data_IF_194422122869
#
_entry.id   IF_194422122869
#
_cell.length_a   1.000
_cell.length_b   1.000
_cell.length_c   1.000
_cell.angle_alpha   90.00
_cell.angle_beta   90.00
_cell.angle_gamma   90.00
#
_symmetry.space_group_name_H-M   'P 1'
#
loop_
_entity.id
_entity.type
_entity.pdbx_description
1 polymer ?
#
# COMPACT_ATOMS: atom_id res chain seq x y z
N UNK A 1 30.88 -86.84 103.11
CA UNK A 1 31.40 -85.14 102.68
C UNK A 1 33.05 -85.39 101.85
N UNK A 2 33.90 -86.91 102.31
CA UNK A 2 34.90 -86.87 101.78
C UNK A 2 35.04 -87.87 99.92
N UNK A 3 33.73 -88.57 100.15
CA UNK A 3 33.44 -89.34 98.96
C UNK A 3 32.97 -88.44 97.53
N UNK A 4 32.15 -87.65 97.89
CA UNK A 4 31.25 -86.73 96.55
C UNK A 4 33.03 -85.96 95.97
N UNK A 5 33.66 -85.55 97.08
CA UNK A 5 34.68 -84.50 96.86
C UNK A 5 36.03 -85.73 95.80
N UNK A 6 36.05 -86.70 95.97
CA UNK A 6 36.94 -87.62 95.27
C UNK A 6 35.86 -88.17 93.66
N UNK A 7 34.80 -88.64 93.84
CA UNK A 7 34.16 -88.23 92.83
C UNK A 7 34.54 -87.32 91.69
N UNK A 8 33.94 -85.77 91.97
CA UNK A 8 34.21 -84.63 91.13
C UNK A 8 35.31 -85.12 90.99
N UNK A 9 36.80 -85.04 91.53
CA UNK A 9 38.08 -85.18 90.64
C UNK A 9 38.29 -86.40 90.23
N UNK A 10 37.84 -87.71 89.94
CA UNK A 10 38.14 -88.59 89.38
C UNK A 10 37.07 -88.11 88.10
N UNK A 11 35.90 -87.75 87.71
CA UNK A 11 35.23 -87.04 86.58
C UNK A 11 35.84 -85.35 85.79
N UNK A 12 36.74 -85.32 86.77
CA UNK A 12 37.45 -84.23 86.26
C UNK A 12 38.61 -84.68 85.80
N UNK A 13 39.16 -85.57 85.47
CA UNK A 13 40.69 -86.29 85.72
C UNK A 13 39.95 -87.14 84.24
N UNK A 14 38.82 -87.80 84.48
CA UNK A 14 38.43 -88.21 83.41
C UNK A 14 37.87 -87.59 81.60
N UNK A 15 37.56 -86.06 82.27
CA UNK A 15 37.01 -85.22 81.50
C UNK A 15 38.43 -84.44 80.70
N UNK A 16 39.64 -84.49 81.77
CA UNK A 16 40.66 -83.93 81.32
C UNK A 16 41.71 -84.83 80.58
N UNK A 17 41.22 -86.45 80.82
CA UNK A 17 41.72 -87.20 79.65
C UNK A 17 41.36 -87.56 78.56
N UNK A 18 40.13 -87.46 78.59
CA UNK A 18 39.32 -87.45 77.43
C UNK A 18 39.76 -86.16 76.76
N UNK A 19 39.38 -84.69 77.11
CA UNK A 19 39.88 -83.84 76.21
C UNK A 19 41.37 -83.92 75.41
N UNK A 20 42.60 -84.23 76.69
CA UNK A 20 43.80 -84.34 76.02
C UNK A 20 43.64 -85.61 74.86
N UNK A 21 43.08 -86.43 75.11
CA UNK A 21 43.00 -87.37 74.37
C UNK A 21 42.74 -86.73 72.83
N UNK A 22 41.34 -86.13 72.81
CA UNK A 22 40.58 -85.55 71.50
C UNK A 22 41.72 -84.54 71.16
N UNK A 23 42.46 -83.66 71.72
CA UNK A 23 43.24 -82.55 71.23
C UNK A 23 44.21 -83.14 71.45
N UNK A 24 45.19 -84.09 71.40
CA UNK A 24 46.24 -84.80 71.18
C UNK A 24 46.18 -85.47 70.09
N UNK A 25 44.79 -85.96 69.42
CA UNK A 25 45.12 -86.45 68.34
C UNK A 25 44.88 -85.44 67.15
N UNK A 26 46.22 -85.76 66.39
CA UNK A 26 46.75 -85.02 65.06
C UNK A 26 45.44 -84.77 64.02
N UNK A 27 44.87 -83.69 63.40
CA UNK A 27 43.42 -83.93 62.62
C UNK A 27 44.42 -83.63 61.24
N UNK A 28 44.31 -84.83 60.90
CA UNK A 28 44.51 -84.75 59.43
C UNK A 28 43.30 -84.58 58.51
N UNK A 29 43.10 -83.15 58.34
CA UNK A 29 41.88 -83.20 57.36
C UNK A 29 42.14 -83.13 56.00
N UNK A 30 42.06 -84.33 55.93
CA UNK A 30 42.46 -84.91 54.25
C UNK A 30 42.06 -84.47 53.17
N UNK A 31 40.28 -83.54 53.10
CA UNK A 31 39.49 -83.08 52.59
C UNK A 31 40.34 -81.92 52.37
N UNK A 32 41.12 -81.10 53.28
CA UNK A 32 41.31 -79.40 53.03
C UNK A 32 42.78 -79.48 52.06
N UNK A 33 43.49 -80.57 52.66
CA UNK A 33 44.99 -80.84 51.56
C UNK A 33 44.86 -81.66 50.36
N UNK A 34 43.15 -82.25 49.81
CA UNK A 34 43.18 -82.79 48.28
C UNK A 34 42.27 -81.64 47.90
N UNK A 35 41.57 -80.64 48.49
CA UNK A 35 41.26 -79.38 48.05
C UNK A 35 42.63 -77.90 47.79
N UNK A 36 43.07 -77.93 48.42
CA UNK A 36 44.88 -77.41 48.29
C UNK A 36 45.14 -77.83 47.38
N UNK A 37 45.36 -78.79 46.95
CA UNK A 37 46.37 -79.63 45.72
C UNK A 37 45.18 -79.45 44.22
N UNK A 38 43.86 -79.54 44.30
CA UNK A 38 42.93 -79.40 43.39
C UNK A 38 43.11 -78.15 43.14
N UNK A 39 43.10 -76.98 43.75
CA UNK A 39 43.21 -75.57 43.61
C UNK A 39 44.44 -75.32 43.12
N UNK A 40 45.75 -76.01 43.68
CA UNK A 40 47.09 -76.27 42.50
C UNK A 40 46.95 -76.05 40.79
N UNK A 41 46.55 -77.47 41.31
CA UNK A 41 46.50 -78.15 39.92
C UNK A 41 45.21 -77.32 39.23
N UNK A 42 44.37 -76.93 39.39
CA UNK A 42 43.29 -75.89 38.39
C UNK A 42 44.36 -74.44 38.12
N UNK A 43 44.75 -73.91 39.38
CA UNK A 43 45.68 -72.62 38.87
C UNK A 43 46.95 -73.22 37.55
N UNK A 44 47.44 -74.21 37.84
CA UNK A 44 48.72 -74.51 37.49
C UNK A 44 47.76 -75.01 35.92
N UNK A 45 46.82 -75.86 35.62
CA UNK A 45 45.95 -75.55 34.31
C UNK A 45 45.81 -74.55 33.85
N UNK A 46 45.07 -73.17 34.20
CA UNK A 46 45.05 -72.41 33.80
C UNK A 46 46.51 -70.95 33.81
N UNK A 47 47.02 -71.41 34.30
CA UNK A 47 48.36 -70.39 33.47
C UNK A 47 49.09 -71.49 32.23
N UNK A 48 48.92 -72.76 32.60
CA UNK A 48 48.92 -73.25 31.05
C UNK A 48 48.02 -73.24 29.92
N UNK A 49 47.34 -73.09 30.00
CA UNK A 49 46.08 -72.20 29.29
C UNK A 49 46.48 -71.09 28.76
N UNK A 50 46.88 -70.02 29.85
CA UNK A 50 47.17 -68.59 29.60
C UNK A 50 48.54 -68.56 28.48
N UNK A 51 49.85 -69.45 28.96
CA UNK A 51 51.15 -69.72 28.18
C UNK A 51 50.70 -69.90 26.54
N UNK A 52 49.82 -70.98 26.81
CA UNK A 52 49.25 -71.33 25.01
C UNK A 52 49.09 -70.55 24.47
N UNK A 53 47.57 -69.75 24.45
CA UNK A 53 46.85 -68.60 24.23
C UNK A 53 48.36 -67.58 23.86
N UNK A 54 49.02 -67.41 24.61
CA UNK A 54 50.19 -66.18 24.49
C UNK A 54 51.14 -66.73 23.54
N UNK A 55 51.21 -68.23 23.33
CA UNK A 55 52.32 -68.47 22.42
C UNK A 55 51.82 -68.77 21.07
N UNK A 56 50.21 -69.00 20.88
CA UNK A 56 49.53 -68.60 20.02
C UNK A 56 49.47 -67.42 19.17
N UNK A 57 49.01 -66.29 19.90
CA UNK A 57 49.09 -65.11 20.17
C UNK A 57 50.37 -64.10 19.54
N UNK A 58 51.42 -64.42 19.76
CA UNK A 58 52.42 -64.25 19.18
C UNK A 58 52.84 -65.00 17.84
N UNK A 59 52.76 -66.39 17.53
CA UNK A 59 52.79 -66.78 16.04
C UNK A 59 52.04 -65.76 15.13
N UNK A 60 50.76 -66.00 15.60
CA UNK A 60 49.56 -65.43 14.73
C UNK A 60 50.01 -63.77 14.42
N UNK A 61 50.71 -62.72 15.34
CA UNK A 61 51.19 -61.47 15.26
C UNK A 61 52.35 -61.92 14.22
N UNK A 62 53.07 -62.67 14.08
CA UNK A 62 54.57 -62.94 13.60
C UNK A 62 54.15 -63.42 12.08
N UNK A 63 53.02 -64.28 11.73
CA UNK A 63 52.58 -64.56 10.71
C UNK A 63 51.78 -63.44 9.82
N UNK A 64 51.26 -62.78 10.66
CA UNK A 64 50.42 -61.48 10.01
C UNK A 64 51.29 -60.04 9.91
N UNK A 65 52.47 -60.14 10.35
CA UNK A 65 53.72 -59.14 9.80
C UNK A 65 54.41 -59.57 9.41
N UNK A 66 54.56 -60.70 9.05
CA UNK A 66 55.36 -61.49 8.00
C UNK A 66 56.93 -61.40 8.41
N UNK A 67 57.24 -61.19 9.90
CA UNK A 67 58.46 -60.83 10.13
C UNK A 67 58.53 -61.68 11.27
N UNK A 68 59.72 -62.52 11.36
CA UNK A 68 60.15 -63.84 12.04
C UNK A 68 60.83 -63.45 13.75
N UNK A 69 61.27 -61.75 13.52
CA UNK A 69 61.90 -61.46 14.70
C UNK A 69 61.31 -60.38 15.46
N UNK A 70 60.15 -60.60 16.91
CA UNK A 70 59.66 -59.91 17.34
C UNK A 70 59.85 -58.35 17.87
N UNK A 71 61.58 -58.51 18.12
CA UNK A 71 61.82 -57.04 18.38
C UNK A 71 61.67 -56.09 17.27
N UNK A 72 61.69 -56.40 15.90
CA UNK A 72 61.53 -55.73 15.14
C UNK A 72 60.17 -55.17 14.95
N UNK A 73 59.20 -56.09 14.92
CA UNK A 73 57.95 -55.90 14.72
C UNK A 73 57.45 -54.89 16.15
N UNK A 74 57.98 -55.16 17.41
CA UNK A 74 57.97 -54.00 18.61
C UNK A 74 58.44 -52.35 17.83
N UNK A 75 59.64 -52.70 17.41
CA UNK A 75 60.30 -51.42 17.00
C UNK A 75 59.31 -50.73 16.05
N UNK A 76 59.18 -51.51 14.61
CA UNK A 76 57.93 -50.81 13.78
C UNK A 76 56.59 -50.44 14.51
N UNK A 77 56.21 -51.11 15.11
CA UNK A 77 54.53 -51.04 15.81
C UNK A 77 55.27 -48.93 16.82
N UNK A 78 55.92 -49.42 17.61
CA UNK A 78 56.10 -48.27 18.41
C UNK A 78 56.42 -46.89 16.90
N UNK A 79 56.91 -47.09 15.99
CA UNK A 79 57.35 -46.57 15.35
C UNK A 79 56.14 -45.34 14.55
N UNK A 80 55.07 -46.79 13.86
CA UNK A 80 54.18 -46.70 13.37
C UNK A 80 53.07 -45.59 14.52
N UNK A 81 52.83 -46.11 15.76
CA UNK A 81 52.53 -45.62 16.77
C UNK A 81 52.49 -44.12 17.13
N UNK A 82 53.69 -43.62 16.99
CA UNK A 82 54.49 -42.13 17.07
C UNK A 82 54.09 -41.24 16.12
N UNK A 83 54.11 -42.17 14.71
CA UNK A 83 53.47 -41.41 13.71
C UNK A 83 52.25 -41.30 13.54
N UNK A 84 51.31 -42.17 13.92
CA UNK A 84 50.07 -41.98 13.80
C UNK A 84 49.44 -40.85 14.80
N UNK A 85 50.07 -40.83 15.97
CA UNK A 85 50.13 -40.28 17.53
C UNK A 85 50.25 -38.82 16.61
N UNK A 86 51.32 -38.29 16.30
CA UNK A 86 51.90 -37.21 15.29
C UNK A 86 50.81 -36.73 14.45
N UNK A 87 50.26 -37.43 13.69
CA UNK A 87 49.37 -37.45 12.57
C UNK A 87 47.93 -36.60 13.80
N UNK A 88 47.59 -37.71 14.21
CA UNK A 88 46.45 -37.74 15.26
C UNK A 88 46.16 -36.19 16.14
N UNK A 89 47.60 -36.11 16.22
CA UNK A 89 47.27 -34.55 17.15
C UNK A 89 47.91 -33.61 16.73
N UNK A 90 48.28 -33.65 15.36
CA UNK A 90 48.06 -32.68 13.88
C UNK A 90 46.43 -32.85 13.55
N UNK A 91 45.30 -33.20 13.32
CA UNK A 91 44.57 -33.59 12.71
C UNK A 91 43.85 -32.62 14.24
N UNK A 92 43.67 -33.04 15.09
CA UNK A 92 43.16 -32.57 16.49
C UNK A 92 43.36 -30.98 16.44
N UNK A 93 44.66 -30.29 16.37
CA UNK A 93 44.81 -29.30 16.42
C UNK A 93 44.28 -28.32 15.39
N UNK A 94 44.64 -28.80 13.99
CA UNK A 94 43.69 -28.84 12.66
C UNK A 94 41.70 -28.08 13.06
N UNK A 95 41.48 -29.27 13.88
CA UNK A 95 40.11 -28.91 14.72
C UNK A 95 39.75 -28.13 15.01
N UNK A 96 40.75 -28.11 16.36
CA UNK A 96 40.46 -26.72 17.02
C UNK A 96 40.93 -25.29 16.74
N UNK A 97 41.66 -25.13 15.58
CA UNK A 97 41.95 -23.92 14.95
C UNK A 97 40.35 -23.61 14.27
N UNK A 98 40.13 -24.86 13.48
CA UNK A 98 38.77 -24.60 12.49
C UNK A 98 37.78 -24.34 13.48
N UNK A 99 37.60 -24.65 14.32
CA UNK A 99 36.86 -24.19 15.54
C UNK A 99 36.83 -22.84 16.23
N UNK A 100 37.75 -22.48 16.25
CA UNK A 100 38.62 -20.95 16.83
C UNK A 100 37.80 -20.15 15.44
N UNK A 101 38.07 -20.43 14.14
CA UNK A 101 38.03 -19.86 13.15
C UNK A 101 36.38 -19.64 12.98
N UNK A 102 35.86 -20.65 12.86
CA UNK A 102 34.35 -20.78 12.63
C UNK A 102 33.57 -20.09 14.15
N UNK A 103 34.19 -19.83 14.84
CA UNK A 103 33.95 -19.25 16.40
C UNK A 103 33.85 -17.32 15.81
N UNK A 104 35.22 -16.94 15.27
CA UNK A 104 35.56 -15.93 15.29
C UNK A 104 34.39 -15.72 13.97
N UNK A 105 34.32 -16.41 12.68
CA UNK A 105 33.33 -15.72 11.86
C UNK A 105 32.20 -15.54 12.05
N UNK A 106 31.41 -16.50 13.16
CA UNK A 106 30.18 -16.30 13.64
C UNK A 106 29.94 -15.06 14.29
N UNK A 107 31.06 -14.78 15.52
CA UNK A 107 30.79 -13.50 15.84
C UNK A 107 31.04 -11.89 15.13
N UNK A 108 31.84 -12.35 14.24
CA UNK A 108 31.83 -11.00 12.88
C UNK A 108 30.40 -10.94 12.51
N UNK A 109 29.54 -12.08 11.65
CA UNK A 109 28.67 -12.49 11.33
C UNK A 109 27.41 -11.48 12.86
N UNK A 110 27.28 -12.06 13.57
CA UNK A 110 26.74 -11.46 14.51
C UNK A 110 27.19 -9.78 14.71
N UNK A 111 28.19 -9.08 14.29
CA UNK A 111 28.72 -7.73 14.71
C UNK A 111 28.12 -6.90 13.65
N UNK A 112 28.58 -8.05 12.08
CA UNK A 112 28.22 -7.02 11.17
C UNK A 112 26.82 -7.11 10.33
N UNK A 113 26.50 -8.44 10.60
CA UNK A 113 24.71 -8.77 10.09
C UNK A 113 23.81 -7.53 9.72
N UNK A 114 24.09 -7.58 11.21
CA UNK A 114 22.54 -6.58 12.13
C UNK A 114 22.78 -4.95 11.58
N UNK A 115 24.45 -4.52 11.01
CA UNK A 115 24.68 -3.46 10.86
C UNK A 115 24.29 -3.42 9.28
N UNK A 116 24.56 -4.48 8.19
CA UNK A 116 24.02 -4.63 7.29
C UNK A 116 22.95 -4.58 6.71
N UNK A 117 21.98 -4.89 7.73
CA UNK A 117 20.45 -4.97 7.56
C UNK A 117 19.90 -3.73 7.74
N UNK A 118 20.00 -3.16 8.65
CA UNK A 118 19.70 -1.68 9.08
C UNK A 118 20.30 -0.58 8.06
N UNK A 119 21.37 -0.79 7.22
CA UNK A 119 22.14 -0.14 6.17
C UNK A 119 20.94 -0.67 4.94
N UNK A 120 20.92 -1.77 4.62
CA UNK A 120 19.97 -1.95 3.39
C UNK A 120 18.55 -1.32 3.29
N UNK A 121 18.09 -1.51 4.85
CA UNK A 121 16.57 -0.41 5.09
C UNK A 121 16.43 0.96 5.09
N UNK A 122 17.53 1.19 5.47
CA UNK A 122 17.76 2.62 5.74
C UNK A 122 18.02 3.23 4.05
N UNK A 123 19.08 2.49 3.01
CA UNK A 123 19.15 3.13 2.16
C UNK A 123 17.69 2.51 1.33
N UNK A 124 17.13 1.08 1.05
CA UNK A 124 16.19 1.14 0.58
C UNK A 124 14.84 2.37 0.92
N UNK A 125 15.07 2.35 2.14
CA UNK A 125 13.93 3.80 2.53
C UNK A 125 14.22 5.13 1.38
N UNK A 126 15.77 5.64 1.47
CA UNK A 126 16.15 6.75 1.17
C UNK A 126 15.70 6.75 -0.12
N UNK A 127 16.12 5.49 -1.14
CA UNK A 127 15.58 5.50 -2.32
C UNK A 127 14.06 5.47 -2.43
N UNK A 128 13.37 4.90 -1.87
CA UNK A 128 11.86 5.38 -1.99
C UNK A 128 11.44 6.76 -1.94
N UNK A 129 11.75 7.61 -0.69
CA UNK A 129 11.65 8.66 -0.56
C UNK A 129 12.17 9.79 -1.40
N UNK A 130 13.16 9.66 -2.38
CA UNK A 130 14.12 10.26 -3.50
C UNK A 130 12.99 9.88 -4.57
N UNK A 131 12.64 8.91 -4.84
CA UNK A 131 11.26 8.08 -6.00
C UNK A 131 10.30 9.51 -5.58
N UNK A 132 10.07 9.10 -4.25
CA UNK A 132 8.54 9.84 -4.38
C UNK A 132 8.33 11.58 -4.04
N UNK A 133 9.92 12.05 -3.82
CA UNK A 133 10.31 13.64 -3.85
C UNK A 133 10.21 13.93 -5.21
N UNK A 134 10.46 12.82 -6.52
CA UNK A 134 11.25 13.25 -7.73
C UNK A 134 9.61 13.07 -8.32
N UNK A 135 8.49 12.00 -7.87
CA UNK A 135 7.08 12.26 -8.60
C UNK A 135 6.92 13.45 -8.08
N UNK A 136 6.66 13.79 -7.00
CA UNK A 136 5.98 15.20 -6.13
C UNK A 136 6.61 16.66 -6.82
N UNK A 137 7.83 16.33 -6.93
CA UNK A 137 8.53 17.92 -7.91
C UNK A 137 7.88 17.73 -9.20
N UNK A 138 7.73 16.50 -9.92
CA UNK A 138 7.19 16.27 -11.10
C UNK A 138 5.62 17.02 -11.60
N UNK A 139 5.09 16.50 -10.09
CA UNK A 139 3.93 16.69 -10.35
C UNK A 139 3.27 18.36 -10.28
N UNK A 140 4.34 18.61 -9.35
CA UNK A 140 4.28 20.59 -9.07
C UNK A 140 5.13 21.23 -10.35
N UNK A 141 5.95 20.50 -11.09
CA UNK A 141 6.12 21.24 -12.06
C UNK A 141 4.98 21.16 -13.43
N UNK A 142 4.33 20.38 -13.09
CA UNK A 142 3.33 19.98 -14.38
C UNK A 142 1.75 21.20 -13.96
N UNK A 143 1.96 21.13 -12.72
CA UNK A 143 0.86 21.81 -12.33
C UNK A 143 1.09 23.47 -12.45
N UNK A 144 2.46 23.77 -12.32
CA UNK A 144 2.56 24.83 -12.40
C UNK A 144 3.10 25.47 -14.04
N UNK A 145 3.14 24.80 -14.72
CA UNK A 145 3.14 25.06 -16.05
C UNK A 145 1.93 24.78 -16.74
N UNK A 146 0.79 24.32 -16.13
CA UNK A 146 -0.27 24.29 -16.38
C UNK A 146 -1.19 25.83 -15.88
N UNK A 147 -0.99 25.68 -14.37
CA UNK A 147 -1.22 26.79 -14.00
C UNK A 147 -0.63 28.34 -14.84
N UNK A 148 0.22 28.25 -14.95
CA UNK A 148 0.90 29.26 -16.30
C UNK A 148 0.50 29.49 -17.55
N UNK A 149 0.45 28.31 -18.07
CA UNK A 149 -0.46 28.38 -19.44
C UNK A 149 -2.07 29.08 -19.50
N UNK A 150 -2.52 28.44 -18.57
CA UNK A 150 -3.84 29.14 -18.08
C UNK A 150 -3.93 30.49 -17.69
N UNK A 151 -2.99 30.93 -17.32
CA UNK A 151 -2.79 32.69 -16.71
C UNK A 151 -2.86 33.31 -17.83
N UNK A 152 -1.97 32.85 -18.87
CA UNK A 152 -1.28 33.62 -20.13
C UNK A 152 -2.36 33.64 -20.83
N UNK A 153 -3.24 32.52 -20.95
CA UNK A 153 -4.35 32.73 -22.18
C UNK A 153 -5.78 34.00 -21.72
N UNK A 154 -5.90 33.55 -19.57
CA UNK A 154 -6.73 34.42 -19.47
C UNK A 154 -6.68 36.11 -19.39
N UNK A 155 -4.87 36.06 -19.93
CA UNK A 155 -4.58 37.72 -19.54
C UNK A 155 -4.71 38.08 -21.10
N UNK A 156 -4.33 36.87 -22.03
CA UNK A 156 -4.59 37.35 -23.52
C UNK A 156 -6.69 37.88 -24.09
N UNK A 157 -7.17 36.75 -23.36
CA UNK A 157 -8.27 37.30 -23.22
C UNK A 157 -8.96 38.73 -22.53
N UNK A 158 -8.22 38.73 -21.35
CA UNK A 158 -8.62 39.94 -20.55
C UNK A 158 -8.10 41.38 -21.56
N UNK A 159 -7.30 41.22 -22.24
CA UNK A 159 -6.58 42.00 -22.83
C UNK A 159 -7.34 42.47 -24.38
N UNK A 160 -7.99 41.45 -24.62
CA UNK A 160 -8.44 41.27 -25.90
C UNK A 160 -9.87 42.32 -25.59
N UNK A 161 -10.89 41.89 -24.15
CA UNK A 161 -12.00 42.04 -24.15
C UNK A 161 -11.64 44.12 -23.49
N UNK A 162 -10.42 44.14 -22.89
CA UNK A 162 -9.74 45.47 -22.55
C UNK A 162 -9.57 46.14 -24.06
N UNK A 163 -9.26 45.78 -25.04
CA UNK A 163 -9.23 46.92 -26.26
C UNK A 163 -10.64 47.14 -27.11
N UNK A 164 -11.12 45.83 -27.12
CA UNK A 164 -12.72 45.75 -27.23
C UNK A 164 -13.29 47.34 -26.41
N UNK A 165 -13.62 47.46 -24.89
CA UNK A 165 -13.86 47.84 -24.46
C UNK A 165 -13.18 49.93 -24.52
N UNK A 166 -12.29 49.78 -24.67
CA UNK A 166 -11.45 51.08 -25.11
C UNK A 166 -12.01 51.75 -26.20
N UNK A 167 -12.08 50.84 -27.26
CA UNK A 167 -12.50 50.64 -28.46
C UNK A 167 -14.28 51.30 -28.41
N UNK A 168 -14.96 50.74 -27.45
CA UNK A 168 -16.35 51.80 -26.84
C UNK A 168 -16.21 52.75 -26.24
N UNK A 169 -15.44 52.91 -25.53
CA UNK A 169 -15.51 54.31 -25.11
C UNK A 169 -14.87 55.11 -25.77
N UNK A 170 -13.63 55.02 -26.86
CA UNK A 170 -13.50 56.20 -28.02
C UNK A 170 -14.36 56.32 -28.79
N UNK A 171 -15.57 55.76 -29.13
CA UNK A 171 -16.69 55.19 -29.81
C UNK A 171 -18.01 56.52 -29.39
N UNK A 172 -17.93 56.11 -28.01
CA UNK A 172 -18.95 57.08 -27.26
C UNK A 172 -18.35 58.98 -27.21
N UNK A 173 -16.67 58.30 -26.91
CA UNK A 173 -16.97 60.45 -26.97
C UNK A 173 -16.29 60.63 -28.52
N UNK A 174 -16.67 60.16 -29.49
CA UNK A 174 -16.31 60.44 -30.81
C UNK A 174 -18.09 60.87 -31.14
N UNK A 175 -19.35 59.55 -30.83
CA UNK A 175 -20.40 60.41 -30.68
C UNK A 175 -21.16 61.53 -30.09
N UNK A 176 -20.45 61.71 -29.02
CA UNK A 176 -20.46 62.79 -27.77
C UNK A 176 -20.19 63.86 -28.56
N UNK A 177 -19.18 63.85 -29.12
CA UNK A 177 -18.73 65.34 -29.81
C UNK A 177 -19.61 65.93 -31.33
N UNK A 178 -19.85 64.70 -31.85
CA UNK A 178 -20.68 64.50 -32.83
C UNK A 178 -22.55 65.14 -32.41
N UNK A 179 -22.86 64.89 -31.58
CA UNK A 179 -24.15 65.20 -30.75
C UNK A 179 -23.97 66.69 -30.28
N UNK A 180 -22.67 67.20 -30.63
CA UNK A 180 -22.66 68.35 -29.35
C UNK A 180 -23.17 68.86 -28.48
N UNK A 181 -23.07 67.66 -27.43
CA UNK A 181 -23.48 67.59 -26.01
C UNK A 181 -23.25 68.43 -25.05
N UNK A 182 -23.50 69.11 -24.15
CA UNK A 182 -23.12 69.89 -23.50
C UNK A 182 -22.29 68.96 -22.26
N UNK A 183 -21.20 69.40 -21.65
CA UNK A 183 -20.31 68.17 -20.69
C UNK A 183 -21.06 68.96 -18.92
N UNK A 184 -21.50 70.92 -19.64
CA UNK A 184 -21.27 71.25 -17.92
C UNK A 184 -21.45 70.87 -16.43
N UNK A 185 -23.07 69.94 -16.81
CA UNK A 185 -23.75 69.09 -15.84
C UNK A 185 -23.37 67.95 -15.33
N UNK A 186 -22.10 67.70 -16.27
CA UNK A 186 -21.20 66.50 -15.93
C UNK A 186 -19.94 66.97 -15.00
N UNK A 187 -19.53 67.98 -15.45
CA UNK A 187 -18.15 68.33 -14.65
C UNK A 187 -18.50 68.60 -13.42
N UNK A 188 -19.49 69.56 -12.92
CA UNK A 188 -19.47 69.80 -12.12
C UNK A 188 -19.83 68.66 -11.05
N UNK A 189 -20.64 67.63 -11.41
CA UNK A 189 -20.75 66.07 -10.55
C UNK A 189 -19.96 65.15 -10.54
N UNK A 190 -18.61 65.27 -11.29
CA UNK A 190 -17.88 64.27 -11.81
C UNK A 190 -16.34 65.03 -11.60
N UNK A 191 -16.20 66.33 -11.15
CA UNK A 191 -15.02 67.02 -10.91
C UNK A 191 -14.32 67.34 -11.78
N UNK A 192 -12.74 67.28 -11.75
CA UNK A 192 -11.70 67.37 -12.81
C UNK A 192 -11.58 65.67 -14.20
N UNK A 193 -12.55 65.14 -14.13
CA UNK A 193 -12.49 64.15 -14.72
C UNK A 193 -13.06 64.29 -16.26
N UNK A 194 -12.62 65.38 -17.38
CA UNK A 194 -13.02 65.47 -17.79
C UNK A 194 -12.90 64.63 -19.31
N UNK A 195 -12.41 63.28 -18.86
CA UNK A 195 -12.15 62.08 -19.57
C UNK A 195 -12.75 61.03 -19.33
N UNK A 196 -13.70 60.43 -20.28
CA UNK A 196 -14.72 59.22 -20.38
C UNK A 196 -13.61 57.83 -20.23
N UNK A 197 -14.22 57.41 -18.53
CA UNK A 197 -13.63 56.17 -17.79
C UNK A 197 -15.29 55.40 -17.77
N UNK A 198 -14.32 53.93 -17.44
CA UNK A 198 -15.66 52.58 -16.88
C UNK A 198 -16.68 53.38 -16.58
N UNK A 199 -16.21 54.07 -14.92
CA UNK A 199 -16.86 54.06 -13.92
C UNK A 199 -18.39 55.61 -14.25
N UNK A 200 -17.46 56.13 -15.05
CA UNK A 200 -18.38 57.45 -15.75
C UNK A 200 -19.30 57.16 -17.09
N UNK A 201 -18.51 56.11 -17.91
CA UNK A 201 -19.34 56.31 -19.44
C UNK A 201 -21.20 56.08 -19.08
N UNK A 202 -21.15 54.78 -18.13
CA UNK A 202 -23.31 55.39 -18.54
C UNK A 202 -23.76 56.60 -17.97
N UNK A 203 -23.18 57.37 -17.25
CA UNK A 203 -23.41 59.01 -17.28
C UNK A 203 -23.35 59.29 -18.57
N UNK A 204 -22.50 59.37 -19.61
CA UNK A 204 -22.16 59.69 -20.75
C UNK A 204 -23.28 59.31 -21.61
N UNK A 205 -23.13 58.34 -21.60
CA UNK A 205 -24.77 57.00 -22.32
C UNK A 205 -26.01 57.86 -22.27
N UNK A 206 -26.63 58.07 -20.86
CA UNK A 206 -27.69 58.35 -20.47
C UNK A 206 -28.14 59.87 -21.47
N UNK A 207 -27.02 60.71 -21.41
CA UNK A 207 -26.63 62.18 -21.22
C UNK A 207 -26.87 61.99 -23.22
N UNK A 208 -26.21 61.09 -23.81
CA UNK A 208 -26.04 60.76 -25.38
C UNK A 208 -27.62 60.64 -25.52
N UNK A 209 -27.70 59.44 -25.12
CA UNK A 209 -29.73 58.78 -25.39
C UNK A 209 -30.30 60.09 -25.38
N UNK A 210 -30.86 60.69 -24.12
CA UNK A 210 -31.20 61.85 -24.18
C UNK A 210 -31.40 62.84 -24.86
N UNK A 211 -29.99 63.31 -25.10
CA UNK A 211 -29.62 63.94 -27.15
C UNK A 211 -30.33 63.54 -27.98
N UNK A 212 -29.84 62.38 -28.03
CA UNK A 212 -30.44 61.59 -29.56
C UNK A 212 -32.02 61.15 -29.71
N UNK A 213 -32.48 61.29 -28.57
CA UNK A 213 -34.43 60.89 -28.21
C UNK A 213 -34.70 62.24 -28.92
N UNK A 214 -34.04 63.55 -28.43
CA UNK A 214 -34.78 64.53 -28.49
C UNK A 214 -34.36 65.45 -30.03
N UNK A 215 -33.11 65.17 -30.35
CA UNK A 215 -33.69 64.82 -32.14
C UNK A 215 -34.25 64.05 -33.04
N UNK A 216 -33.97 63.08 -32.19
CA UNK A 216 -35.23 61.96 -33.03
C UNK A 216 -36.40 62.61 -32.94
N UNK A 217 -36.80 63.02 -31.87
CA UNK A 217 -38.46 63.62 -31.84
C UNK A 217 -38.50 65.15 -32.77
N UNK A 218 -37.08 65.68 -32.66
CA UNK A 218 -37.32 67.15 -33.50
C UNK A 218 -37.66 66.67 -34.94
N UNK A 219 -36.94 66.12 -35.27
CA UNK A 219 -37.01 65.45 -36.94
C UNK A 219 -38.10 64.66 -36.69
N UNK A 220 -38.60 63.87 -36.64
CA UNK A 220 -39.98 62.92 -36.79
C UNK A 220 -40.66 64.12 -36.99
N UNK A 221 -41.34 65.18 -35.80
CA UNK A 221 -42.36 66.57 -35.87
C UNK A 221 -41.76 67.62 -37.20
N UNK A 222 -40.68 67.27 -37.66
CA UNK A 222 -40.68 68.51 -38.49
C UNK A 222 -40.66 67.57 -40.29
N UNK A 223 -40.37 66.59 -39.78
CA UNK A 223 -40.94 65.11 -41.13
C UNK A 223 -42.53 65.26 -41.21
N UNK A 224 -43.37 65.38 -40.27
CA UNK A 224 -44.40 64.84 -40.28
C UNK A 224 -44.99 65.94 -40.50
N UNK A 225 -44.47 67.61 -40.45
CA UNK A 225 -44.70 68.76 -40.72
C UNK A 225 -44.83 68.89 -42.16
N UNK A 226 -43.73 68.43 -42.84
CA UNK A 226 -43.78 68.46 -44.18
C UNK A 226 -44.01 67.57 -45.18
N UNK A 227 -44.26 66.28 -44.48
CA UNK A 227 -45.90 65.64 -44.68
C UNK A 227 -47.06 66.29 -44.71
N UNK A 228 -47.65 66.97 -43.80
CA UNK A 228 -48.95 67.22 -43.67
C UNK A 228 -48.69 68.73 -44.49
N UNK A 229 -47.72 69.44 -44.67
CA UNK A 229 -47.48 70.43 -46.23
C UNK A 229 -47.40 69.95 -47.40
N UNK A 230 -47.59 68.61 -47.89
CA UNK A 230 -46.81 67.91 -49.03
C UNK A 230 -45.88 68.16 -49.85
N UNK A 231 -44.79 68.64 -49.20
CA UNK A 231 -43.43 68.97 -49.50
C UNK A 231 -42.80 67.71 -49.39
N UNK A 232 -42.58 66.69 -48.82
CA UNK A 232 -42.12 65.57 -48.79
C UNK A 232 -43.00 63.97 -49.28
N UNK A 233 -42.60 63.17 -49.76
CA UNK A 233 -43.08 61.62 -49.51
C UNK A 233 -43.02 60.45 -48.62
N UNK A 234 -43.89 60.09 -48.29
CA UNK A 234 -44.11 59.05 -47.07
C UNK A 234 -42.68 58.11 -47.45
N UNK A 235 -42.02 57.43 -48.58
CA UNK A 235 -40.82 56.70 -48.31
C UNK A 235 -39.36 57.48 -48.19
N UNK A 236 -39.62 58.45 -47.85
CA UNK A 236 -38.42 59.53 -47.66
C UNK A 236 -38.16 59.84 -46.20
N UNK A 237 -39.28 59.05 -44.99
CA UNK A 237 -38.98 59.44 -43.76
C UNK A 237 -37.71 58.67 -43.12
N UNK A 238 -36.90 59.18 -42.68
CA UNK A 238 -35.68 58.78 -41.22
C UNK A 238 -36.84 57.75 -40.33
N UNK A 239 -37.81 58.12 -39.99
CA UNK A 239 -38.72 57.57 -38.93
C UNK A 239 -40.05 56.50 -39.34
N UNK A 240 -39.69 55.31 -39.74
CA UNK A 240 -40.70 54.45 -40.06
C UNK A 240 -41.83 54.00 -38.72
N UNK A 241 -43.11 54.05 -39.01
CA UNK A 241 -43.88 53.56 -37.87
C UNK A 241 -44.34 51.81 -38.11
N UNK A 242 -43.74 51.03 -36.98
CA UNK A 242 -44.34 50.00 -36.96
C UNK A 242 -45.81 49.80 -36.69
N UNK A 243 -46.56 49.63 -37.45
CA UNK A 243 -48.24 49.38 -36.89
C UNK A 243 -48.01 47.68 -37.46
N UNK A 244 -47.65 47.15 -36.21
CA UNK A 244 -48.43 45.40 -36.04
C UNK A 244 -48.86 45.01 -34.89
N UNK A 245 -49.79 44.07 -34.41
CA UNK A 245 -50.05 43.55 -33.28
C UNK A 245 -48.73 42.47 -32.87
N UNK A 246 -47.99 42.56 -31.64
CA UNK A 246 -47.47 41.57 -30.85
C UNK A 246 -48.13 40.24 -31.21
N UNK A 247 -46.83 39.58 -31.67
CA UNK A 247 -47.35 38.12 -31.71
C UNK A 247 -46.50 37.23 -30.57
N UNK A 248 -47.51 36.69 -29.15
CA UNK A 248 -47.13 36.08 -27.84
C UNK A 248 -46.84 34.59 -28.78
N UNK A 249 -45.68 33.76 -28.52
CA UNK A 249 -45.05 32.56 -28.07
C UNK A 249 -46.04 31.68 -27.40
N UNK A 250 -46.35 30.49 -27.94
CA UNK A 250 -46.90 29.63 -26.73
C UNK A 250 -45.88 29.29 -25.60
N UNK A 251 -46.20 28.81 -24.91
CA UNK A 251 -45.51 28.35 -23.41
C UNK A 251 -44.82 26.94 -23.22
N UNK A 252 -44.79 26.46 -24.45
CA UNK A 252 -44.54 25.25 -24.50
C UNK A 252 -43.11 25.32 -25.78
N UNK A 253 -43.07 26.55 -25.99
CA UNK A 253 -42.15 26.65 -26.80
C UNK A 253 -40.81 27.75 -25.76
N UNK A 254 -41.41 28.10 -24.60
CA UNK A 254 -40.47 28.62 -23.99
C UNK A 254 -39.82 27.69 -22.70
N UNK A 255 -40.78 26.96 -22.03
CA UNK A 255 -40.50 25.59 -21.57
C UNK A 255 -40.16 24.89 -21.58
N UNK A 256 -38.98 23.62 -21.42
CA UNK A 256 -39.05 22.21 -21.66
C UNK A 256 -39.95 21.69 -20.45
N UNK A 257 -40.42 20.62 -21.21
CA UNK A 257 -41.64 19.57 -20.48
C UNK A 257 -40.78 19.02 -19.79
N UNK A 258 -40.78 18.62 -18.17
CA UNK A 258 -40.58 17.57 -17.47
C UNK A 258 -40.78 16.27 -17.79
N UNK A 259 -39.68 15.32 -17.57
CA UNK A 259 -39.61 13.71 -17.71
C UNK A 259 -41.11 13.38 -17.21
N UNK A 260 -41.44 11.94 -18.07
CA UNK A 260 -42.77 11.71 -17.55
C UNK A 260 -42.38 10.44 -16.78
N UNK A 261 -43.24 10.81 -15.28
CA UNK A 261 -43.27 10.17 -14.13
C UNK A 261 -43.30 8.55 -14.29
N UNK A 262 -44.73 8.44 -15.41
CA UNK A 262 -44.59 6.54 -15.79
C UNK A 262 -43.40 5.72 -16.14
N UNK A 263 -42.86 6.60 -17.14
CA UNK A 263 -41.52 6.13 -18.36
C UNK A 263 -40.34 5.97 -17.40
N UNK A 264 -39.91 7.17 -16.41
CA UNK A 264 -39.05 6.72 -15.18
C UNK A 264 -39.01 5.79 -14.62
N UNK A 265 -40.43 5.55 -14.18
CA UNK A 265 -40.94 4.25 -13.00
C UNK A 265 -40.77 2.65 -13.90
N UNK A 266 -41.03 2.97 -14.94
CA UNK A 266 -40.92 1.27 -15.80
C UNK A 266 -39.76 0.95 -15.91
N UNK A 267 -38.83 2.46 -15.96
CA UNK A 267 -37.00 2.28 -16.71
C UNK A 267 -36.33 1.62 -15.59
N UNK A 268 -36.70 2.36 -14.21
CA UNK A 268 -36.42 1.90 -12.99
C UNK A 268 -36.58 0.22 -12.68
N UNK A 269 -37.58 0.08 -12.37
CA UNK A 269 -37.74 -1.81 -12.43
C UNK A 269 -37.54 -2.31 -13.45
N UNK A 270 -37.09 -2.07 -14.79
CA UNK A 270 -36.38 -2.84 -15.84
C UNK A 270 -35.44 -2.84 -15.31
N UNK A 271 -34.73 -2.50 -14.60
CA UNK A 271 -33.05 -2.40 -14.30
C UNK A 271 -33.28 -3.55 -13.31
N UNK A 272 -32.85 -4.91 -13.33
CA UNK A 272 -32.45 -5.92 -13.20
C UNK A 272 -31.22 -5.15 -12.47
N UNK A 273 -31.17 -5.15 -10.66
CA UNK A 273 -29.57 -4.98 -10.04
C UNK A 273 -29.35 -6.16 -9.37
N UNK A 274 -28.15 -6.53 -9.68
CA UNK A 274 -27.92 -8.16 -8.70
C UNK A 274 -27.22 -7.80 -7.54
N UNK A 275 -26.44 -6.71 -8.01
CA UNK A 275 -25.51 -5.90 -7.00
C UNK A 275 -26.22 -5.12 -5.72
N UNK A 276 -25.62 -5.12 -4.37
CA UNK A 276 -25.78 -4.10 -3.54
C UNK A 276 -25.48 -2.47 -3.85
N UNK A 277 -26.75 -1.73 -3.94
CA UNK A 277 -26.53 -0.50 -4.36
C UNK A 277 -26.02 0.52 -3.35
N UNK A 278 -24.89 1.35 -2.78
CA UNK A 278 -24.71 2.31 -2.21
C UNK A 278 -25.00 4.00 -2.90
N UNK A 279 -25.47 4.92 -1.96
CA UNK A 279 -25.84 5.60 -2.27
C UNK A 279 -24.60 6.99 -3.29
N UNK A 280 -25.10 7.41 -4.52
CA UNK A 280 -23.76 8.03 -5.19
C UNK A 280 -23.57 9.32 -4.77
N UNK A 281 -22.31 9.62 -5.05
CA UNK A 281 -21.87 11.04 -4.50
C UNK A 281 -22.19 11.97 -5.86
N UNK A 282 -22.40 13.26 -5.39
CA UNK A 282 -22.92 14.44 -6.74
C UNK A 282 -22.41 14.66 -8.19
N UNK A 283 -20.88 13.87 -7.51
CA UNK A 283 -20.37 14.22 -9.35
C UNK A 283 -20.35 12.18 -10.01
N UNK A 284 -20.54 11.26 -9.11
CA UNK A 284 -21.40 10.25 -9.91
C UNK A 284 -22.58 10.17 -10.73
N UNK A 285 -23.38 11.26 -9.92
CA UNK A 285 -24.46 11.62 -10.14
C UNK A 285 -24.88 12.11 -11.46
N UNK A 286 -23.90 13.70 -11.80
CA UNK A 286 -23.45 14.21 -12.56
C UNK A 286 -23.60 12.80 -13.70
N UNK A 287 -22.30 12.32 -13.43
CA UNK A 287 -21.67 11.37 -14.97
C UNK A 287 -22.65 10.53 -15.78
N UNK A 288 -23.61 9.94 -14.77
CA UNK A 288 -24.76 8.86 -15.07
C UNK A 288 -26.02 9.81 -15.21
N UNK A 289 -26.18 10.72 -14.98
CA UNK A 289 -27.08 11.41 -15.84
C UNK A 289 -26.53 12.35 -17.10
N UNK A 290 -25.17 12.45 -17.59
CA UNK A 290 -25.30 13.17 -18.57
C UNK A 290 -24.88 11.68 -19.20
N UNK A 291 -24.39 10.87 -19.19
CA UNK A 291 -24.49 9.15 -20.31
C UNK A 291 -26.03 8.94 -20.14
N UNK A 292 -26.77 9.08 -19.26
CA UNK A 292 -28.33 8.76 -19.77
C UNK A 292 -29.12 9.76 -20.54
N UNK A 293 -28.09 11.22 -20.57
CA UNK A 293 -29.04 12.41 -21.70
C UNK A 293 -28.55 11.89 -23.27
N UNK A 294 -27.23 11.14 -23.52
CA UNK A 294 -26.65 10.76 -24.40
C UNK A 294 -27.36 9.59 -25.09
N UNK A 295 -28.37 8.81 -24.25
CA UNK A 295 -28.73 7.69 -25.22
C UNK A 295 -29.77 8.31 -25.83
N UNK A 296 -29.82 7.40 -27.46
CA UNK A 296 -31.08 7.39 -28.13
C UNK A 296 -32.42 7.25 -27.64
N UNK A 297 -33.08 7.89 -27.61
CA UNK A 297 -34.42 8.10 -27.22
C UNK A 297 -35.05 8.43 -25.81
N UNK A 298 -33.91 9.70 -24.89
CA UNK A 298 -34.14 10.03 -23.82
C UNK A 298 -35.06 11.22 -23.92
N UNK A 299 -34.90 12.13 -25.50
CA UNK A 299 -35.83 12.67 -25.71
C UNK A 299 -37.44 12.41 -25.52
N UNK A 300 -37.17 11.11 -25.64
CA UNK A 300 -38.89 10.96 -25.81
C UNK A 300 -39.41 10.67 -24.68
N UNK A 301 -39.09 10.89 -23.08
CA UNK A 301 -39.35 10.55 -21.65
C UNK A 301 -39.68 11.99 -21.31
N UNK A 302 -39.51 13.43 -22.23
CA UNK A 302 -39.90 14.47 -21.90
C UNK A 302 -41.40 15.06 -22.46
N UNK A 303 -42.29 14.14 -22.05
CA UNK A 303 -43.86 14.43 -21.99
C UNK A 303 -44.52 14.32 -21.14
N UNK A 304 -45.94 15.01 -20.91
CA UNK A 304 -46.45 15.07 -19.88
C UNK A 304 -47.29 13.62 -20.20
N UNK A 305 -48.18 12.73 -18.87
CA UNK A 305 -48.37 11.92 -18.57
C UNK A 305 -49.40 11.25 -19.89
N UNK A 306 -50.64 12.28 -20.32
CA UNK A 306 -51.18 12.80 -21.22
C UNK A 306 -50.95 12.23 -22.68
N UNK A 307 -49.90 12.28 -23.15
CA UNK A 307 -49.23 11.91 -24.13
C UNK A 307 -48.12 10.72 -23.85
N UNK A 308 -48.27 10.14 -22.94
CA UNK A 308 -47.55 8.30 -22.57
C UNK A 308 -47.93 7.26 -23.06
N UNK A 309 -47.20 6.54 -24.29
CA UNK A 309 -48.08 5.66 -24.38
C UNK A 309 -47.56 4.05 -23.67
N UNK A 310 -47.55 3.82 -22.05
CA UNK A 310 -47.58 3.07 -21.63
C UNK A 310 -49.19 3.07 -21.05
N UNK A 311 -49.19 1.43 -20.82
CA UNK A 311 -50.62 0.96 -20.73
C UNK A 311 -51.28 1.44 -19.11
N UNK A 312 -50.63 1.68 -18.13
CA UNK A 312 -51.12 2.36 -17.02
C UNK A 312 -51.24 4.28 -17.22
N UNK A 313 -50.66 4.90 -18.13
CA UNK A 313 -51.25 5.93 -18.27
C UNK A 313 -52.62 6.07 -19.29
N UNK A 314 -52.95 5.20 -19.88
CA UNK A 314 -54.45 4.86 -20.07
C UNK A 314 -55.18 4.92 -19.05
N UNK A 315 -54.63 3.98 -18.20
CA UNK A 315 -55.62 3.82 -17.22
C UNK A 315 -56.46 5.19 -16.58
N UNK A 316 -54.97 5.88 -15.82
CA UNK A 316 -55.11 6.88 -15.45
C UNK A 316 -55.86 7.89 -15.88
N UNK A 317 -55.84 8.32 -17.55
CA UNK A 317 -56.33 8.86 -18.45
C UNK A 317 -57.86 8.67 -18.35
N UNK A 318 -58.56 7.21 -18.39
CA UNK A 318 -59.40 6.84 -17.78
C UNK A 318 -60.11 7.23 -17.02
N UNK A 319 -59.53 7.41 -15.61
CA UNK A 319 -60.01 7.08 -14.59
C UNK A 319 -60.42 9.18 -14.41
N UNK A 320 -59.72 9.84 -15.27
CA UNK A 320 -59.56 11.39 -15.02
C UNK A 320 -60.80 11.54 -15.85
N UNK A 321 -61.92 11.00 -16.61
CA UNK A 321 -62.43 11.25 -17.74
C UNK A 321 -63.50 10.86 -17.01
N UNK A 322 -64.18 9.68 -16.14
CA UNK A 322 -64.83 9.17 -15.20
C UNK A 322 -65.17 10.29 -13.78
#
# INVERSE_FOLDING_TARGET
MEMRRLQRRHDDNMKLKDFFTVKGQKRIMKDLEEKEIRRRQIARANMQEQLTKYVNLIADIKEFCHEPVLENIARNFLDQEEENFAKFKYVNYLNEEMEELSDRLGRLQLEIGPRLDVFNEQHALHEMWAKQQAETIKDLEDKYDHAKKSARVKEDEFKEVEKKLQTIITGVGKLFGLFKCKNDPLISLLGHNETIHYYNIQLYLEILEANIQKALIGVFYKEKGLLERRKMKPDQLMIREQKGPLVMDPIERIVNTNPCPLCVEHEMVSDVIDELQFAYDKEKIQEKLSARLKLEGAAELNHNVSKCHLPKSREIIQKRYQ
#
